data_IF_245551005485
#
_entry.id   IF_245551005485
#
_cell.length_a   1.000
_cell.length_b   1.000
_cell.length_c   1.000
_cell.angle_alpha   90.00
_cell.angle_beta   90.00
_cell.angle_gamma   90.00
#
_symmetry.space_group_name_H-M   'P 1'
#
loop_
_entity.id
_entity.type
_entity.pdbx_description
1 polymer ?
#
# COMPACT_ATOMS: atom_id res chain seq x y z
N UNK A 1 0.19 7.42 11.83
CA UNK A 1 -1.00 7.65 13.16
C UNK A 1 -0.49 5.86 12.84
N UNK A 2 -0.75 4.89 12.29
CA UNK A 2 -0.53 3.39 12.67
C UNK A 2 0.92 3.09 13.24
N UNK A 3 2.39 3.34 12.64
CA UNK A 3 3.21 2.97 13.40
C UNK A 3 3.57 3.66 14.84
N UNK A 4 3.19 5.11 14.60
CA UNK A 4 3.66 5.54 15.87
C UNK A 4 2.47 5.54 17.13
N UNK A 5 0.78 4.72 16.91
CA UNK A 5 0.23 4.71 17.95
C UNK A 5 0.67 3.01 18.28
N UNK A 6 1.50 1.91 17.47
CA UNK A 6 2.06 0.84 17.67
C UNK A 6 3.39 0.88 18.41
N UNK A 7 3.90 1.85 18.31
CA UNK A 7 5.63 2.16 18.94
C UNK A 7 4.85 2.64 20.64
N UNK A 8 4.07 3.41 20.33
CA UNK A 8 3.18 3.92 22.14
C UNK A 8 2.64 2.85 22.92
N UNK A 9 2.07 2.17 22.00
CA UNK A 9 1.52 1.00 22.82
C UNK A 9 1.68 -0.41 23.15
N UNK A 10 2.77 -0.72 22.24
CA UNK A 10 3.59 -1.43 22.71
C UNK A 10 4.85 -1.61 22.57
N UNK A 11 5.70 -0.34 22.84
CA UNK A 11 7.21 0.29 23.13
C UNK A 11 7.97 -0.39 21.51
N UNK A 12 9.11 0.29 21.45
CA UNK A 12 9.96 -0.05 20.18
C UNK A 12 10.82 -1.44 20.37
N UNK A 13 10.86 -1.96 21.32
CA UNK A 13 11.59 -3.19 21.45
C UNK A 13 10.83 -4.57 21.31
N UNK A 14 9.41 -4.07 21.63
CA UNK A 14 8.35 -5.47 21.41
C UNK A 14 7.93 -5.86 20.10
N UNK A 15 8.08 -7.12 19.83
CA UNK A 15 7.54 -7.76 18.57
C UNK A 15 6.15 -7.75 18.36
N UNK A 16 5.52 -6.86 19.05
CA UNK A 16 3.92 -7.11 18.58
C UNK A 16 3.66 -5.47 17.82
N UNK A 17 4.90 -4.75 18.25
CA UNK A 17 4.36 -3.50 17.11
C UNK A 17 5.44 -3.56 16.04
N UNK A 18 6.12 -4.64 15.68
CA UNK A 18 6.84 -4.94 14.57
C UNK A 18 5.81 -5.77 13.63
N UNK A 19 4.67 -6.56 13.81
CA UNK A 19 3.59 -7.45 13.44
C UNK A 19 3.04 -6.18 12.48
N UNK A 20 2.15 -5.28 13.76
CA UNK A 20 1.18 -4.83 13.23
C UNK A 20 1.50 -3.52 11.80
N UNK A 21 2.87 -3.34 11.90
CA UNK A 21 3.66 -2.16 11.00
C UNK A 21 4.46 -2.90 9.84
N UNK A 22 4.51 -4.37 9.88
CA UNK A 22 4.65 -4.86 8.59
C UNK A 22 3.54 -4.94 7.49
N UNK A 23 2.34 -5.52 8.33
CA UNK A 23 1.13 -5.17 7.46
C UNK A 23 1.32 -4.73 6.26
N UNK A 24 0.98 -2.83 7.45
CA UNK A 24 1.16 -1.60 6.62
C UNK A 24 2.37 -1.66 5.52
N UNK A 25 2.92 -2.15 6.04
CA UNK A 25 4.50 -1.47 5.05
C UNK A 25 4.24 -2.56 3.79
N UNK A 26 3.78 -3.86 3.90
CA UNK A 26 3.78 -4.86 2.92
C UNK A 26 2.47 -4.48 1.60
N UNK A 27 1.29 -4.18 2.68
CA UNK A 27 -0.34 -3.77 2.02
C UNK A 27 0.10 -3.00 0.86
N UNK A 28 0.48 -1.34 1.38
CA UNK A 28 1.05 -0.16 1.03
C UNK A 28 1.44 -0.26 -0.64
N UNK A 29 2.74 -0.76 -0.52
CA UNK A 29 3.93 -0.59 -1.33
C UNK A 29 3.29 -2.38 -2.23
N UNK A 30 2.58 -3.14 -2.48
CA UNK A 30 1.92 -4.17 -3.17
C UNK A 30 0.62 -3.69 -4.09
N UNK A 31 0.18 -2.96 -3.19
CA UNK A 31 -1.16 -2.35 -4.14
C UNK A 31 -0.74 -0.78 -5.37
N UNK A 32 0.27 -0.31 -4.74
CA UNK A 32 1.15 0.37 -5.49
C UNK A 32 1.71 -0.37 -6.82
N UNK A 33 2.32 -1.37 -6.46
CA UNK A 33 3.26 -2.06 -7.43
C UNK A 33 2.18 -2.93 -8.76
N UNK A 34 1.24 -2.97 -8.28
CA UNK A 34 -0.34 -3.32 -9.15
C UNK A 34 -0.63 -2.49 -9.60
N UNK A 35 -0.95 -1.34 -9.27
CA UNK A 35 -1.33 0.17 -9.74
C UNK A 35 -0.47 0.57 -11.09
N UNK A 36 0.45 0.61 -10.44
CA UNK A 36 1.92 0.58 -11.27
C UNK A 36 1.50 -0.43 -12.86
N UNK A 37 1.96 -1.34 -12.65
CA UNK A 37 1.57 -2.68 -13.48
C UNK A 37 0.44 -2.18 -14.72
N UNK A 38 -0.83 -2.18 -14.12
CA UNK A 38 -1.74 -1.74 -15.08
C UNK A 38 -1.67 -0.33 -15.14
N UNK A 39 -1.18 0.58 -14.78
CA UNK A 39 -0.95 1.92 -15.72
C UNK A 39 0.38 2.06 -16.92
N UNK A 40 0.77 0.80 -16.54
CA UNK A 40 2.11 0.49 -17.55
C UNK A 40 1.49 -0.04 -18.43
N UNK A 41 0.34 -0.89 -18.44
CA UNK A 41 -0.35 -1.50 -19.37
C UNK A 41 -1.44 -1.07 -20.04
N UNK A 42 -1.68 0.67 -19.72
CA UNK A 42 -2.90 1.73 -19.96
C UNK A 42 -2.75 1.60 -21.42
N UNK A 43 -1.50 1.28 -22.62
CA UNK A 43 -1.71 1.36 -23.17
C UNK A 43 -2.25 0.25 -24.05
N UNK A 44 -2.74 -0.48 -24.08
CA UNK A 44 -3.36 -1.61 -24.73
C UNK A 44 -4.77 -1.70 -24.81
N UNK A 45 -5.25 -0.59 -23.70
CA UNK A 45 -6.78 -0.45 -23.71
C UNK A 45 -6.80 0.72 -24.18
N UNK A 46 -8.15 0.96 -25.71
CA UNK A 46 -8.60 1.37 -26.30
C UNK A 46 -8.81 2.63 -25.42
N UNK A 47 -8.67 3.77 -25.90
CA UNK A 47 -8.89 4.90 -25.34
C UNK A 47 -10.38 4.82 -25.42
N UNK A 48 -11.30 4.87 -24.38
CA UNK A 48 -12.51 4.93 -23.77
C UNK A 48 -13.00 6.51 -24.31
N UNK A 49 -13.98 6.76 -25.47
CA UNK A 49 -13.64 8.09 -26.06
C UNK A 49 -15.10 8.27 -25.26
N UNK A 50 -14.86 9.78 -24.93
CA UNK A 50 -16.37 10.19 -23.99
C UNK A 50 -17.52 10.10 -24.43
N UNK A 51 -18.39 9.79 -23.80
CA UNK A 51 -19.57 9.48 -24.74
C UNK A 51 -20.55 10.98 -24.22
N UNK A 52 -20.71 11.12 -25.98
CA UNK A 52 -21.33 13.05 -25.95
C UNK A 52 -22.45 13.01 -25.08
#
# INVERSE_FOLDING_TARGET
>A
LAVAVAITLFGPESGAALVCVVGVLVEVPVMLSVCSFCNRTRNWFPKATPAK
#
